data_IF_336892354175
#
_entry.id   IF_336892354175
#
_cell.length_a   1.000
_cell.length_b   1.000
_cell.length_c   1.000
_cell.angle_alpha   90.00
_cell.angle_beta   90.00
_cell.angle_gamma   90.00
#
_symmetry.space_group_name_H-M   'P 1'
#
loop_
_entity.id
_entity.type
_entity.pdbx_description
1 polymer ?
#
# COMPACT_ATOMS: atom_id res chain seq x y z
N UNK A 1 -14.22 -34.21 -35.76
CA UNK A 1 -13.65 -34.30 -34.26
C UNK A 1 -12.74 -33.05 -33.62
N UNK A 2 -12.13 -31.95 -34.50
CA UNK A 2 -12.17 -30.93 -34.04
C UNK A 2 -13.09 -29.85 -33.23
N UNK A 3 -13.53 -30.06 -34.20
CA UNK A 3 -15.05 -28.94 -34.39
C UNK A 3 -15.85 -29.34 -33.07
N UNK A 4 -16.47 -30.47 -33.41
CA UNK A 4 -17.36 -31.24 -32.28
C UNK A 4 -16.65 -31.39 -30.78
N UNK A 5 -15.59 -31.33 -30.80
CA UNK A 5 -14.76 -31.54 -29.32
C UNK A 5 -14.69 -29.65 -28.93
N UNK A 6 -14.61 -28.60 -29.93
CA UNK A 6 -14.66 -27.43 -29.06
C UNK A 6 -15.93 -27.01 -29.32
N UNK A 7 -17.26 -27.28 -29.70
CA UNK A 7 -18.70 -27.45 -29.34
C UNK A 7 -19.32 -27.92 -28.29
N UNK A 8 -18.62 -29.52 -27.56
CA UNK A 8 -19.31 -29.97 -26.84
C UNK A 8 -18.48 -29.45 -24.92
N UNK A 9 -17.40 -28.89 -25.19
CA UNK A 9 -17.11 -28.48 -23.77
C UNK A 9 -16.51 -27.19 -23.54
N UNK A 10 -16.68 -26.48 -24.75
CA UNK A 10 -16.92 -24.95 -24.01
C UNK A 10 -18.49 -24.26 -24.55
N UNK A 11 -19.20 -23.85 -23.43
CA UNK A 11 -20.09 -23.10 -23.14
C UNK A 11 -20.14 -22.28 -23.40
N UNK A 12 -21.60 -20.92 -23.39
CA UNK A 12 -21.55 -20.32 -24.09
C UNK A 12 -20.77 -19.13 -23.14
N UNK A 13 -20.15 -19.07 -22.10
CA UNK A 13 -19.67 -18.02 -21.47
C UNK A 13 -18.57 -17.87 -21.77
N UNK A 14 -17.63 -16.46 -21.01
CA UNK A 14 -16.87 -15.31 -21.28
C UNK A 14 -15.46 -16.48 -21.94
N UNK A 15 -15.42 -17.53 -20.89
CA UNK A 15 -13.89 -18.68 -21.34
C UNK A 15 -14.42 -19.41 -22.00
N UNK A 16 -15.54 -19.99 -23.17
CA UNK A 16 -15.74 -20.96 -23.82
C UNK A 16 -15.06 -20.15 -25.19
N UNK A 17 -15.18 -18.89 -25.46
CA UNK A 17 -14.92 -17.72 -26.18
C UNK A 17 -13.01 -17.47 -26.45
N UNK A 18 -12.81 -17.35 -24.98
CA UNK A 18 -11.45 -17.56 -25.44
C UNK A 18 -10.52 -18.71 -25.41
N UNK A 19 -11.08 -19.96 -24.79
CA UNK A 19 -10.68 -21.54 -25.64
C UNK A 19 -11.01 -21.41 -27.21
N UNK A 20 -12.31 -21.29 -27.77
CA UNK A 20 -12.06 -21.35 -29.11
C UNK A 20 -11.56 -20.33 -29.96
N UNK A 21 -11.04 -19.11 -29.65
CA UNK A 21 -9.97 -18.29 -30.27
C UNK A 21 -8.77 -18.74 -29.96
N UNK A 22 -8.34 -19.16 -29.06
CA UNK A 22 -6.98 -20.15 -29.21
C UNK A 22 -6.93 -21.49 -30.31
N UNK A 23 -8.00 -21.91 -30.03
CA UNK A 23 -8.35 -23.18 -30.51
C UNK A 23 -8.06 -22.70 -32.44
N UNK A 24 -8.90 -21.43 -32.42
CA UNK A 24 -8.96 -21.44 -33.60
C UNK A 24 -7.27 -21.33 -34.08
N UNK A 25 -6.61 -20.31 -33.45
CA UNK A 25 -5.43 -20.07 -33.31
C UNK A 25 -4.32 -21.16 -33.71
N UNK A 26 -4.50 -22.24 -32.96
CA UNK A 26 -3.84 -23.21 -32.94
C UNK A 26 -3.91 -24.03 -33.88
N UNK A 27 -4.75 -23.72 -35.10
CA UNK A 27 -5.33 -24.42 -36.33
C UNK A 27 -4.22 -24.12 -37.48
N UNK A 28 -4.38 -23.09 -37.40
CA UNK A 28 -3.86 -21.87 -38.26
C UNK A 28 -2.03 -22.48 -38.62
N UNK A 29 -1.34 -23.29 -38.37
CA UNK A 29 -0.16 -23.71 -38.64
C UNK A 29 -0.10 -25.18 -39.37
N UNK A 30 -1.51 -25.73 -39.13
CA UNK A 30 -2.03 -27.24 -39.85
C UNK A 30 -2.64 -26.66 -41.31
N UNK A 31 -3.49 -25.59 -41.21
CA UNK A 31 -3.92 -24.87 -42.29
C UNK A 31 -3.06 -23.91 -43.32
N UNK A 32 -1.63 -23.52 -43.05
CA UNK A 32 -1.13 -23.48 -43.91
C UNK A 32 0.21 -24.13 -44.20
N UNK A 33 0.37 -25.25 -43.62
CA UNK A 33 0.87 -26.66 -44.23
C UNK A 33 0.01 -27.29 -45.31
N UNK A 34 -1.27 -27.10 -45.19
CA UNK A 34 -2.51 -27.65 -46.05
C UNK A 34 -2.54 -26.94 -47.42
N UNK A 35 -2.31 -25.40 -47.64
CA UNK A 35 -2.27 -24.59 -48.68
C UNK A 35 -0.91 -25.07 -49.14
N UNK A 36 0.03 -25.56 -48.65
CA UNK A 36 1.39 -25.79 -48.90
C UNK A 36 1.16 -26.83 -49.87
N UNK A 37 1.01 -27.74 -49.40
CA UNK A 37 1.08 -29.06 -50.09
C UNK A 37 -0.80 -29.14 -51.54
N UNK A 38 -1.27 -28.12 -51.22
CA UNK A 38 -2.22 -27.68 -52.76
C UNK A 38 -1.60 -27.31 -53.30
N UNK A 39 -0.90 -26.69 -53.19
CA UNK A 39 0.24 -25.70 -54.17
C UNK A 39 1.07 -26.75 -55.02
N UNK A 40 1.78 -27.82 -54.51
CA UNK A 40 2.03 -28.90 -54.92
C UNK A 40 1.36 -29.97 -56.01
N UNK A 41 0.12 -29.89 -55.36
CA UNK A 41 -0.32 -30.96 -55.98
C UNK A 41 -1.03 -30.42 -57.20
N UNK A 42 -1.13 -29.24 -57.36
CA UNK A 42 -1.84 -28.47 -58.40
C UNK A 42 -1.27 -27.08 -59.04
N UNK A 43 -0.84 -27.39 -60.08
CA UNK A 43 0.11 -26.47 -60.59
C UNK A 43 -0.46 -25.14 -61.15
N UNK A 44 -2.42 -25.80 -61.48
CA UNK A 44 -3.38 -24.24 -61.54
C UNK A 44 -3.38 -23.71 -60.84
N UNK A 45 -3.08 -24.67 -59.33
CA UNK A 45 -4.03 -23.10 -58.05
C UNK A 45 -2.89 -21.68 -58.37
N UNK A 46 -3.89 -20.56 -58.36
CA UNK A 46 -3.30 -19.41 -58.78
C UNK A 46 -2.79 -18.94 -57.18
N UNK A 47 -1.21 -18.32 -57.74
CA UNK A 47 -0.26 -18.03 -56.74
C UNK A 47 -1.13 -16.78 -55.63
N UNK A 48 -2.20 -16.11 -56.48
CA UNK A 48 -3.10 -15.29 -55.82
C UNK A 48 -4.22 -15.80 -54.76
N UNK A 49 -4.85 -17.07 -55.59
CA UNK A 49 -5.61 -17.77 -53.93
C UNK A 49 -4.35 -18.10 -53.00
N UNK A 50 -3.37 -18.87 -53.19
CA UNK A 50 -2.59 -19.01 -52.05
C UNK A 50 -2.01 -17.78 -51.40
N UNK A 51 -1.44 -16.70 -51.90
CA UNK A 51 -1.51 -15.53 -51.47
C UNK A 51 -2.86 -15.33 -50.29
N UNK A 52 -3.64 -14.52 -50.76
CA UNK A 52 -4.88 -14.54 -50.50
C UNK A 52 -5.43 -15.49 -49.18
N UNK A 53 -5.12 -16.80 -49.34
CA UNK A 53 -5.56 -18.00 -48.14
C UNK A 53 -4.56 -17.41 -46.87
N UNK A 54 -3.01 -17.08 -47.18
CA UNK A 54 -1.99 -16.97 -45.90
C UNK A 54 -2.52 -15.53 -45.45
N UNK A 55 -2.87 -14.48 -46.38
CA UNK A 55 -3.07 -13.28 -46.01
C UNK A 55 -4.57 -13.34 -44.64
N UNK A 56 -5.12 -14.12 -45.29
CA UNK A 56 -6.42 -14.66 -44.33
C UNK A 56 -5.78 -15.00 -43.03
N UNK A 57 -4.89 -16.21 -43.34
CA UNK A 57 -4.47 -17.15 -41.66
C UNK A 57 -3.83 -15.81 -40.78
N UNK A 58 -3.35 -14.84 -41.49
CA UNK A 58 -2.43 -13.74 -40.40
C UNK A 58 -3.67 -13.22 -40.04
N UNK A 59 -4.33 -12.54 -40.69
CA UNK A 59 -5.62 -11.59 -40.48
C UNK A 59 -6.06 -12.14 -39.13
N UNK A 60 -6.32 -13.87 -39.40
CA UNK A 60 -6.88 -14.30 -37.91
C UNK A 60 -6.11 -14.40 -36.45
N UNK A 61 -4.92 -14.59 -36.94
CA UNK A 61 -3.77 -14.57 -35.83
C UNK A 61 -3.67 -13.58 -35.49
N UNK A 62 -3.70 -12.16 -36.05
CA UNK A 62 -3.68 -11.24 -35.82
C UNK A 62 -4.78 -10.74 -34.31
N UNK A 63 -5.98 -10.60 -34.94
CA UNK A 63 -7.10 -10.26 -34.55
C UNK A 63 -7.27 -11.34 -33.33
N UNK A 64 -6.66 -12.94 -33.35
CA UNK A 64 -7.38 -13.47 -32.33
C UNK A 64 -6.36 -12.78 -31.03
N UNK A 65 -4.89 -12.62 -31.42
CA UNK A 65 -3.70 -12.11 -30.39
C UNK A 65 -4.08 -10.94 -29.87
N UNK A 66 -4.94 -9.95 -30.77
CA UNK A 66 -5.30 -8.96 -30.33
C UNK A 66 -6.36 -8.90 -28.67
N UNK A 67 -7.30 -10.00 -29.66
CA UNK A 67 -8.33 -9.90 -28.91
C UNK A 67 -8.41 -10.61 -27.01
N UNK A 68 -7.16 -11.80 -27.30
CA UNK A 68 -6.69 -12.43 -26.60
C UNK A 68 -5.75 -11.35 -25.09
N UNK A 69 -4.69 -10.64 -26.09
CA UNK A 69 -3.80 -9.46 -25.65
C UNK A 69 -5.14 -8.41 -24.66
N UNK A 70 -6.18 -8.04 -25.42
CA UNK A 70 -7.19 -7.34 -24.33
C UNK A 70 -7.55 -7.76 -23.47
N UNK A 71 -8.16 -9.21 -23.08
CA UNK A 71 -8.49 -10.30 -22.38
C UNK A 71 -7.68 -10.28 -21.34
N UNK A 72 -6.47 -10.36 -21.43
CA UNK A 72 -5.24 -10.57 -20.46
C UNK A 72 -4.63 -9.72 -19.85
N UNK A 73 -5.01 -8.21 -20.84
CA UNK A 73 -4.46 -7.07 -19.76
C UNK A 73 -5.44 -6.84 -18.65
N UNK A 74 -6.53 -7.17 -19.13
CA UNK A 74 -8.28 -6.79 -18.37
C UNK A 74 -7.56 -7.70 -17.22
N UNK A 75 -7.59 -8.82 -17.10
CA UNK A 75 -7.16 -9.22 -15.70
C UNK A 75 -5.86 -8.68 -15.04
N UNK A 76 -5.33 -8.48 -15.80
CA UNK A 76 -3.92 -7.42 -14.99
C UNK A 76 -4.33 -6.56 -14.55
N UNK A 77 -4.98 -5.41 -15.08
CA UNK A 77 -5.89 -4.22 -14.84
C UNK A 77 -6.18 -4.71 -13.42
N UNK A 78 -7.12 -5.25 -12.87
CA UNK A 78 -7.46 -6.07 -11.53
C UNK A 78 -6.44 -6.11 -10.80
N UNK A 79 -5.58 -6.80 -11.18
CA UNK A 79 -3.86 -7.03 -10.55
C UNK A 79 -3.12 -5.78 -9.94
N UNK A 80 -3.22 -4.84 -11.06
CA UNK A 80 -2.48 -3.32 -10.82
C UNK A 80 -3.39 -2.59 -9.72
N UNK A 81 -5.19 -2.66 -9.94
CA UNK A 81 -5.59 -1.70 -8.84
C UNK A 81 -5.41 -2.65 -7.58
N UNK A 82 -5.62 -3.97 -7.26
CA UNK A 82 -5.38 -4.51 -5.76
C UNK A 82 -3.45 -4.27 -5.10
N UNK A 83 -2.87 -4.19 -6.42
CA UNK A 83 -1.16 -4.08 -5.71
C UNK A 83 -1.37 -2.34 -5.44
N UNK A 84 -1.72 -1.50 -6.15
CA UNK A 84 -2.27 -0.05 -5.72
C UNK A 84 -2.45 0.13 -4.84
N UNK A 85 -4.15 -0.39 -4.13
CA UNK A 85 -4.34 -0.53 -2.67
C UNK A 85 -3.56 -1.04 -1.63
N UNK A 86 -2.80 -2.00 -1.76
CA UNK A 86 -2.14 -2.98 -0.91
C UNK A 86 -1.06 -1.89 -0.76
N UNK A 87 0.25 -1.44 -1.69
CA UNK A 87 0.72 -0.47 -2.02
C UNK A 87 0.53 0.77 -0.51
N UNK A 88 -0.92 1.59 -1.24
CA UNK A 88 -1.00 2.65 -0.42
C UNK A 88 -1.50 2.45 1.30
N UNK A 89 -1.81 1.18 1.39
CA UNK A 89 -2.50 0.88 2.81
C UNK A 89 -1.23 0.60 3.57
N UNK A 90 -0.24 -0.19 3.31
CA UNK A 90 0.65 -0.59 3.78
C UNK A 90 2.03 0.55 4.19
N UNK A 91 1.61 1.81 3.06
CA UNK A 91 2.19 3.09 3.56
C UNK A 91 1.60 3.70 4.41
N UNK A 92 0.30 3.99 4.34
CA UNK A 92 0.04 4.93 5.50
C UNK A 92 0.14 4.05 6.75
N UNK A 93 -0.16 2.67 6.83
CA UNK A 93 -0.22 2.17 7.90
C UNK A 93 0.91 2.36 8.52
N UNK A 94 2.45 2.48 7.65
CA UNK A 94 4.08 2.87 7.96
C UNK A 94 3.93 4.31 8.79
N UNK A 95 3.20 5.30 8.41
CA UNK A 95 2.98 6.37 8.68
C UNK A 95 2.56 6.18 10.28
N UNK A 96 1.10 5.45 10.37
CA UNK A 96 -0.28 5.60 11.19
C UNK A 96 0.92 4.62 12.56
N UNK A 97 1.98 3.90 12.73
CA UNK A 97 2.65 3.46 13.48
C UNK A 97 3.21 4.04 14.64
N UNK A 98 3.51 6.02 13.92
CA UNK A 98 3.30 6.97 14.77
C UNK A 98 5.14 6.87 15.47
N UNK A 99 6.03 5.77 14.71
CA UNK A 99 7.60 5.33 14.45
C UNK A 99 7.77 7.11 14.70
N UNK A 100 8.18 8.19 14.14
CA UNK A 100 8.46 9.63 13.84
C UNK A 100 7.57 10.94 15.03
N UNK A 101 7.94 11.54 15.83
CA UNK A 101 7.09 12.64 16.00
C UNK A 101 8.14 14.05 15.54
N UNK A 102 7.30 14.93 15.15
CA UNK A 102 7.54 16.13 14.69
C UNK A 102 7.62 17.26 15.79
N UNK A 103 9.21 17.70 16.20
CA UNK A 103 9.57 18.20 17.51
C UNK A 103 9.72 20.19 17.30
N UNK A 104 9.72 19.72 15.87
CA UNK A 104 10.08 21.76 15.27
C UNK A 104 9.53 21.17 13.82
N UNK A 105 8.90 22.78 13.12
CA UNK A 105 8.37 23.18 12.25
C UNK A 105 9.55 22.68 10.82
N UNK A 106 10.89 22.88 11.37
CA UNK A 106 11.93 21.97 10.42
C UNK A 106 11.89 20.79 10.16
N UNK A 107 11.52 20.07 11.31
CA UNK A 107 10.91 18.39 11.12
C UNK A 107 9.57 17.96 10.22
N UNK A 108 8.91 19.05 10.48
CA UNK A 108 7.40 19.08 9.71
C UNK A 108 7.87 19.80 8.08
N UNK A 109 8.16 20.51 8.10
CA UNK A 109 8.54 20.85 6.45
C UNK A 109 8.92 19.45 6.08
N UNK A 110 10.23 19.06 6.30
CA UNK A 110 11.41 17.85 6.29
C UNK A 110 10.19 16.79 5.82
N UNK A 111 9.29 16.32 6.85
CA UNK A 111 8.67 15.36 6.45
C UNK A 111 7.57 15.36 5.62
N UNK A 112 6.96 16.44 5.91
CA UNK A 112 5.39 16.72 4.68
C UNK A 112 6.27 16.96 3.46
N UNK A 113 7.40 17.68 3.12
CA UNK A 113 7.77 17.25 1.93
C UNK A 113 8.37 16.16 1.22
N UNK A 114 8.84 15.26 2.51
CA UNK A 114 9.30 13.86 1.77
C UNK A 114 8.00 13.36 1.47
N UNK A 115 6.91 13.18 1.99
CA UNK A 115 5.67 12.41 1.77
C UNK A 115 5.01 12.86 0.42
N UNK A 116 5.42 14.21 0.26
CA UNK A 116 4.87 14.76 -1.10
C UNK A 116 5.51 14.05 -2.17
N UNK A 117 7.00 14.14 -1.92
CA UNK A 117 7.81 13.83 -3.01
C UNK A 117 7.29 11.96 -3.37
N UNK A 118 7.46 10.82 -2.07
CA UNK A 118 7.03 9.75 -2.17
C UNK A 118 5.69 9.56 -2.75
N UNK A 119 4.68 10.42 -2.10
CA UNK A 119 3.45 10.40 -2.97
C UNK A 119 3.43 10.75 -4.09
N UNK A 120 3.95 11.79 -4.71
CA UNK A 120 4.19 12.03 -6.70
C UNK A 120 5.00 10.62 -7.08
N UNK A 121 5.69 10.24 -6.40
CA UNK A 121 6.38 9.05 -7.14
C UNK A 121 5.39 7.65 -7.46
N UNK A 122 4.69 7.34 -5.99
CA UNK A 122 3.76 6.51 -6.58
C UNK A 122 2.19 7.06 -6.94
N UNK A 123 1.88 7.79 -7.18
CA UNK A 123 0.98 8.58 -8.17
C UNK A 123 1.63 8.37 -9.81
N UNK A 124 2.77 9.02 -10.00
CA UNK A 124 3.29 8.55 -11.50
C UNK A 124 2.94 7.39 -11.41
N UNK A 125 3.91 6.40 -10.71
CA UNK A 125 3.97 4.85 -10.66
C UNK A 125 2.55 3.93 -11.41
N UNK A 126 1.53 3.94 -10.61
CA UNK A 126 0.30 3.71 -10.88
C UNK A 126 -0.25 4.32 -11.83
N UNK A 127 -0.27 5.38 -12.42
CA UNK A 127 -0.63 6.44 -13.21
C UNK A 127 -0.29 5.66 -14.90
N UNK A 128 1.49 5.55 -14.75
CA UNK A 128 2.02 4.63 -15.95
C UNK A 128 1.28 3.15 -15.92
N UNK A 129 0.86 2.65 -14.92
CA UNK A 129 0.25 1.26 -14.39
C UNK A 129 -0.94 1.00 -15.29
N UNK A 130 -1.88 2.35 -15.32
CA UNK A 130 -3.14 2.12 -15.66
C UNK A 130 -4.13 2.17 -14.59
N UNK A 131 -3.72 2.03 -13.30
CA UNK A 131 -4.51 2.07 -12.55
C UNK A 131 -5.61 2.24 -11.98
N UNK A 132 -6.90 1.94 -12.36
CA UNK A 132 -8.23 2.92 -11.96
C UNK A 132 -8.30 3.41 -10.43
N UNK A 133 -7.32 3.41 -9.58
CA UNK A 133 -7.74 3.76 -8.12
C UNK A 133 -6.80 4.97 -7.75
N UNK A 134 -7.28 5.95 -8.51
CA UNK A 134 -6.58 7.44 -8.99
C UNK A 134 -7.02 8.15 -7.31
N UNK A 135 -8.16 7.68 -6.89
CA UNK A 135 -8.85 8.07 -5.88
C UNK A 135 -8.21 7.72 -3.97
N UNK A 136 -6.92 7.11 -4.66
CA UNK A 136 -6.00 6.75 -3.46
C UNK A 136 -4.96 7.59 -3.44
N UNK A 137 -4.60 9.01 -4.48
CA UNK A 137 -3.65 9.24 -5.07
C UNK A 137 -3.20 10.63 -3.96
N UNK A 138 -4.74 11.03 -3.40
CA UNK A 138 -5.02 11.96 -2.69
C UNK A 138 -4.76 12.00 -1.19
N UNK A 139 -4.58 10.73 -0.42
CA UNK A 139 -3.90 10.13 0.99
C UNK A 139 -3.27 10.51 1.47
N UNK A 140 -2.08 10.76 0.63
CA UNK A 140 -0.32 10.82 1.29
C UNK A 140 -0.45 12.27 1.58
N UNK A 141 -0.81 13.42 0.21
CA UNK A 141 -1.11 14.82 0.24
C UNK A 141 -2.22 15.24 1.68
N UNK A 142 -3.01 14.76 1.78
CA UNK A 142 -4.00 15.21 2.94
C UNK A 142 -3.27 15.21 4.27
N UNK A 143 -2.62 13.89 4.08
CA UNK A 143 -1.31 13.62 5.44
C UNK A 143 0.00 14.54 5.98
N UNK A 144 0.62 14.88 4.91
CA UNK A 144 1.25 15.77 4.57
C UNK A 144 0.72 17.46 5.06
N UNK A 145 -0.13 17.88 4.24
CA UNK A 145 -0.69 19.01 4.69
C UNK A 145 -1.47 19.17 6.55
N UNK A 146 -1.47 18.06 6.96
CA UNK A 146 -2.19 18.18 8.27
C UNK A 146 -0.41 17.47 8.92
N UNK A 147 0.15 17.64 8.49
CA UNK A 147 1.52 17.66 9.37
C UNK A 147 1.94 19.35 9.27
N UNK A 148 2.33 19.58 7.85
CA UNK A 148 2.54 21.12 8.09
C UNK A 148 1.93 22.33 8.38
N UNK A 149 0.95 22.14 8.23
CA UNK A 149 0.29 23.89 8.45
C UNK A 149 -0.15 23.84 9.81
N UNK A 150 0.30 25.05 9.96
CA UNK A 150 0.29 25.77 11.33
C UNK A 150 -1.07 25.90 11.93
N UNK A 151 -1.87 26.64 11.85
CA UNK A 151 -2.88 27.19 12.41
C UNK A 151 -4.21 26.21 12.36
N UNK A 152 -4.87 25.90 13.78
CA UNK A 152 -5.74 25.37 14.36
C UNK A 152 -6.83 24.92 12.91
N UNK A 153 -7.72 26.10 12.52
CA UNK A 153 -8.64 26.42 11.43
C UNK A 153 -8.42 25.94 10.43
N UNK A 154 -6.83 25.96 9.93
CA UNK A 154 -6.50 25.18 8.44
C UNK A 154 -6.43 23.87 8.37
N UNK A 155 -5.72 23.10 9.59
CA UNK A 155 -6.15 22.17 9.99
C UNK A 155 -7.14 21.35 10.45
N UNK A 156 -8.07 21.78 10.13
CA UNK A 156 -9.53 21.25 11.01
C UNK A 156 -10.30 21.15 9.40
N UNK A 157 -10.02 22.20 8.49
CA UNK A 157 -10.12 22.59 7.17
C UNK A 157 -9.80 21.36 6.54
N UNK A 158 -8.35 21.00 6.68
CA UNK A 158 -7.60 20.02 5.99
C UNK A 158 -8.37 18.29 6.19
N UNK A 159 -8.67 18.68 7.91
CA UNK A 159 -9.17 17.16 8.43
C UNK A 159 -10.69 17.23 8.08
N UNK A 160 -11.32 18.05 7.71
CA UNK A 160 -12.93 17.93 7.01
C UNK A 160 -12.73 17.29 5.99
N UNK A 161 -11.67 18.10 4.66
CA UNK A 161 -11.56 17.56 3.21
C UNK A 161 -11.43 16.04 3.49
N UNK A 162 -10.26 15.34 4.07
CA UNK A 162 -9.47 14.25 4.75
C UNK A 162 -10.78 13.15 4.85
N UNK A 163 -11.62 13.37 5.77
CA UNK A 163 -12.92 12.85 6.25
C UNK A 163 -14.07 12.86 5.26
N UNK A 164 -14.29 13.58 4.26
CA UNK A 164 -15.19 13.61 3.18
C UNK A 164 -14.67 12.69 2.14
N UNK A 165 -13.03 12.72 1.86
CA UNK A 165 -12.63 11.90 0.79
C UNK A 165 -12.35 10.35 0.94
N UNK A 166 -12.52 10.29 2.57
CA UNK A 166 -12.01 8.78 2.89
C UNK A 166 -12.72 8.53 4.36
N UNK A 167 -14.12 8.56 3.71
CA UNK A 167 -15.16 8.20 4.72
C UNK A 167 -15.25 7.51 5.94
N UNK A 168 -14.13 6.35 5.64
CA UNK A 168 -13.77 5.26 6.63
C UNK A 168 -12.27 5.76 7.63
N UNK A 169 -12.11 6.89 7.69
CA UNK A 169 -11.14 7.47 8.65
C UNK A 169 -12.05 7.60 9.71
N UNK A 170 -11.38 7.86 11.15
CA UNK A 170 -11.76 7.54 12.44
C UNK A 170 -11.05 8.32 13.92
N UNK A 171 -11.20 8.58 14.42
CA UNK A 171 -10.94 9.86 15.27
C UNK A 171 -9.18 9.10 15.46
N UNK A 172 -9.08 7.48 15.86
CA UNK A 172 -8.31 7.15 15.68
C UNK A 172 -6.83 7.63 15.00
N UNK A 173 -7.33 7.61 13.80
CA UNK A 173 -6.51 7.47 12.46
C UNK A 173 -5.80 9.06 12.65
N UNK A 174 -6.84 10.58 12.47
CA UNK A 174 -6.51 11.39 12.84
C UNK A 174 -5.79 11.81 14.73
N UNK A 175 -6.10 11.29 15.59
CA UNK A 175 -5.21 11.17 16.39
C UNK A 175 -3.34 10.76 16.54
N UNK A 176 -3.53 9.59 15.41
CA UNK A 176 -2.48 9.08 15.14
C UNK A 176 -1.36 10.29 14.30
N UNK A 177 -2.00 11.00 13.12
CA UNK A 177 -1.70 12.14 12.56
C UNK A 177 -1.09 13.41 13.52
N UNK A 178 -2.09 13.32 14.24
CA UNK A 178 -1.54 14.63 15.46
C UNK A 178 -0.45 14.35 16.10
N UNK A 179 -0.27 13.11 16.81
CA UNK A 179 0.92 12.43 17.20
C UNK A 179 2.34 12.43 16.44
N UNK A 180 2.35 11.94 15.21
CA UNK A 180 3.38 12.41 14.44
C UNK A 180 3.76 14.02 14.11
N UNK A 181 2.60 15.00 13.78
CA UNK A 181 2.90 16.58 13.73
C UNK A 181 3.48 16.64 15.32
N UNK A 182 3.66 15.99 16.20
CA UNK A 182 3.74 16.55 17.69
C UNK A 182 2.92 17.66 18.42
N UNK A 183 1.47 17.45 18.42
CA UNK A 183 0.81 18.40 19.05
C UNK A 183 0.30 18.16 20.38
N UNK A 184 0.73 18.60 21.43
CA UNK A 184 0.91 18.66 22.57
C UNK A 184 -0.31 19.54 23.18
N UNK A 185 -0.76 20.68 22.51
CA UNK A 185 -2.17 21.71 23.29
C UNK A 185 -3.46 20.35 22.95
N UNK A 186 -3.96 20.34 24.38
CA UNK A 186 -4.92 19.31 24.10
C UNK A 186 -6.26 19.59 23.99
N UNK A 187 -6.52 21.34 24.27
CA UNK A 187 -7.74 22.01 23.35
C UNK A 187 -7.72 22.05 21.90
N UNK A 188 -6.76 22.58 21.36
CA UNK A 188 -6.08 22.34 19.74
C UNK A 188 -6.79 21.06 19.52
N UNK A 189 -6.09 20.07 19.65
CA UNK A 189 -6.38 18.61 19.57
C UNK A 189 -7.63 18.13 19.37
N UNK A 190 -8.43 18.59 20.64
CA UNK A 190 -9.50 18.11 20.70
C UNK A 190 -10.69 18.69 19.70
N UNK A 191 -10.63 20.21 19.62
CA UNK A 191 -10.94 20.83 18.71
C UNK A 191 -11.08 20.54 17.11
N UNK A 192 -9.86 19.62 16.90
CA UNK A 192 -9.68 19.03 15.55
C UNK A 192 -10.37 17.67 15.43
N UNK A 193 -10.13 17.16 16.61
CA UNK A 193 -11.06 15.30 16.51
C UNK A 193 -12.66 15.46 16.46
N UNK A 194 -12.72 16.70 16.91
CA UNK A 194 -14.62 17.22 17.17
C UNK A 194 -14.82 17.08 15.48
N UNK A 195 -14.14 17.74 14.57
CA UNK A 195 -14.65 17.35 13.06
C UNK A 195 -14.94 16.14 12.69
N UNK A 196 -14.40 15.30 12.95
CA UNK A 196 -14.54 13.84 12.70
C UNK A 196 -15.80 13.89 13.24
N UNK A 197 -15.99 13.75 14.43
CA UNK A 197 -17.34 13.67 15.48
C UNK A 197 -18.47 14.40 14.77
N UNK A 198 -18.12 15.81 14.27
CA UNK A 198 -19.19 16.27 14.34
C UNK A 198 -19.69 15.72 12.53
N UNK A 199 -19.19 15.49 11.31
CA UNK A 199 -18.84 14.81 10.42
C UNK A 199 -19.84 13.41 10.31
N UNK A 200 -19.28 12.71 11.28
CA UNK A 200 -19.65 10.98 11.83
C UNK A 200 -21.39 11.39 12.19
N UNK A 201 -21.47 12.73 12.79
CA UNK A 201 -22.95 12.55 13.41
C UNK A 201 -24.02 13.35 12.12
N UNK A 202 -23.37 13.65 11.29
CA UNK A 202 -24.22 14.49 10.20
C UNK A 202 -24.57 13.43 9.14
N UNK A 203 -23.48 12.70 9.40
CA UNK A 203 -23.39 11.94 7.67
C UNK A 203 -23.94 10.09 8.26
N UNK A 204 -25.12 10.30 8.23
CA UNK A 204 -26.26 9.00 8.80
C UNK A 204 -26.76 8.28 7.58
N UNK A 205 -26.10 8.77 6.30
CA UNK A 205 -26.81 7.78 5.24
C UNK A 205 -25.49 6.96 4.27
N UNK A 206 -24.19 7.32 4.51
CA UNK A 206 -22.81 7.83 3.23
C UNK A 206 -22.63 5.86 3.34
N UNK A 207 -23.62 4.97 2.99
CA UNK A 207 -22.51 3.78 3.48
C UNK A 207 -21.43 3.65 1.88
N UNK A 208 -20.33 3.57 2.19
CA UNK A 208 -19.25 3.71 1.51
C UNK A 208 -19.21 2.29 1.40
N UNK A 209 -19.32 2.21 -0.09
CA UNK A 209 -18.59 0.47 -0.37
C UNK A 209 -17.37 0.11 -0.07
N UNK A 210 -17.32 -1.22 0.28
CA UNK A 210 -15.71 -1.45 1.11
C UNK A 210 -14.78 -1.52 -0.34
N UNK A 211 -15.06 -1.20 -1.17
CA UNK A 211 -14.12 -1.64 -2.31
C UNK A 211 -13.14 -0.03 -2.88
N UNK A 212 -13.71 0.96 -1.86
CA UNK A 212 -13.34 2.15 -1.11
C UNK A 212 -13.14 2.79 0.21
N UNK A 213 -12.66 1.21 0.57
CA UNK A 213 -11.80 1.74 1.87
C UNK A 213 -10.32 1.37 2.39
N UNK A 214 -9.70 2.56 2.33
CA UNK A 214 -8.53 2.67 2.85
C UNK A 214 -8.23 2.35 3.98
N UNK A 215 -8.31 3.41 5.00
CA UNK A 215 -8.09 3.51 6.49
C UNK A 215 -9.06 2.20 7.32
N UNK A 216 -10.00 1.57 6.34
CA UNK A 216 -10.31 0.54 7.62
C UNK A 216 -9.89 -0.90 7.39
N UNK A 217 -8.25 -1.06 7.14
CA UNK A 217 -7.52 -1.76 7.05
C UNK A 217 -5.89 -1.49 7.53
N UNK A 218 -6.34 -0.19 7.71
CA UNK A 218 -4.99 0.57 8.50
C UNK A 218 -4.84 0.44 9.94
N UNK A 219 -4.70 -0.89 10.76
CA UNK A 219 -4.24 -0.58 12.52
C UNK A 219 -3.80 0.42 12.49
N UNK A 220 -4.02 1.51 13.76
CA UNK A 220 -3.68 2.20 14.42
C UNK A 220 -3.18 1.75 15.56
N UNK A 221 -1.99 1.31 16.25
CA UNK A 221 -1.55 0.55 17.38
C UNK A 221 -1.92 1.76 18.63
N UNK A 222 -2.88 1.35 19.32
CA UNK A 222 -3.76 1.91 20.39
C UNK A 222 -2.59 3.02 21.00
N UNK A 223 -3.11 4.47 21.26
CA UNK A 223 -2.56 5.70 21.88
C UNK A 223 -1.67 4.98 23.38
N UNK A 224 -0.33 5.87 23.19
CA UNK A 224 0.19 6.18 24.46
C UNK A 224 -0.55 6.84 25.00
N UNK A 225 -1.63 7.16 25.56
CA UNK A 225 -2.48 7.43 26.63
C UNK A 225 -1.07 8.84 27.25
N UNK A 226 -1.52 10.28 26.84
CA UNK A 226 -1.29 11.19 27.75
C UNK A 226 -1.89 11.13 29.04
N UNK A 227 -1.65 9.67 29.63
CA UNK A 227 -2.05 10.14 31.54
C UNK A 227 -1.47 11.24 32.00
N UNK A 228 -1.81 12.57 31.74
CA UNK A 228 -1.71 13.69 33.04
C UNK A 228 -1.34 12.80 33.69
N UNK A 229 -0.69 12.52 34.76
CA UNK A 229 -0.20 12.47 35.84
C UNK A 229 0.41 13.44 36.46
N UNK A 230 -0.28 14.38 37.13
CA UNK A 230 0.42 15.71 37.83
C UNK A 230 1.78 15.35 38.93
N UNK A 231 3.01 14.23 38.01
CA UNK A 231 3.86 14.65 38.71
C UNK A 231 4.82 16.08 38.98
N UNK A 232 4.32 17.18 39.42
CA UNK A 232 4.31 18.17 40.24
C UNK A 232 4.92 17.81 41.24
N UNK A 233 6.12 17.72 41.71
CA UNK A 233 7.17 17.86 42.66
C UNK A 233 6.92 16.20 43.82
N UNK A 234 7.64 15.32 43.01
CA UNK A 234 8.32 14.79 44.24
C UNK A 234 9.86 14.86 43.88
N UNK A 235 10.90 15.82 44.23
CA UNK A 235 11.93 15.62 44.09
C UNK A 235 12.57 15.31 45.47
N UNK A 236 12.66 14.07 46.31
CA UNK A 236 13.30 13.88 46.90
C UNK A 236 14.85 13.17 46.88
N UNK A 237 15.95 14.01 47.03
CA UNK A 237 17.25 13.67 46.70
C UNK A 237 17.69 12.59 48.01
N UNK A 238 18.24 11.72 46.85
CA UNK A 238 19.18 10.62 48.48
C UNK A 238 20.56 10.33 47.42
N UNK A 239 21.12 11.24 47.00
CA UNK A 239 22.76 10.77 46.74
C UNK A 239 23.95 11.34 47.77
N UNK A 240 24.23 10.40 48.86
CA UNK A 240 25.84 10.73 49.38
C UNK A 240 25.65 9.94 50.61
N UNK A 241 26.01 8.57 51.17
CA UNK A 241 26.00 7.83 51.88
C UNK A 241 26.66 6.18 51.46
N UNK A 242 27.77 5.98 50.94
CA UNK A 242 29.05 6.38 51.89
C UNK A 242 29.95 5.81 51.10
N UNK A 243 31.08 6.52 50.74
CA UNK A 243 32.47 6.23 50.49
C UNK A 243 33.03 5.73 51.30
N UNK A 244 32.88 4.66 51.97
CA UNK A 244 33.38 3.46 52.91
C UNK A 244 33.24 2.26 52.69
N UNK A 245 34.35 1.78 51.15
CA UNK A 245 34.63 0.83 51.62
C UNK A 245 35.84 0.47 50.13
N UNK A 246 37.25 1.70 50.88
CA UNK A 246 38.57 1.15 50.02
C UNK A 246 39.45 1.28 51.47
N UNK A 247 40.24 0.26 51.80
CA UNK A 247 41.63 0.69 52.91
C UNK A 247 40.83 0.22 53.66
N UNK A 248 41.10 -0.79 54.63
CA UNK A 248 42.03 -1.36 55.73
C UNK A 248 42.50 -2.49 56.01
N UNK A 249 43.85 -3.03 55.46
CA UNK A 249 44.56 -3.90 55.64
C UNK A 249 44.83 -4.17 57.11
N UNK A 250 44.26 -5.76 58.06
CA UNK A 250 45.30 -5.83 58.68
C UNK A 250 44.60 -7.28 59.10
N UNK A 251 45.78 -7.99 58.96
CA UNK A 251 47.05 -8.77 59.23
C UNK A 251 46.21 -10.18 59.73
N UNK A 252 46.57 -10.95 59.60
CA UNK A 252 46.98 -13.14 59.57
C UNK A 252 47.37 -13.15 60.57
N UNK A 253 47.14 -14.04 61.20
CA UNK A 253 47.88 -13.79 62.90
C UNK A 253 49.05 -14.90 62.57
N UNK A 254 50.46 -14.97 63.24
CA UNK A 254 51.53 -15.25 63.59
C UNK A 254 51.24 -16.82 64.13
N UNK A 255 51.29 -17.80 63.92
CA UNK A 255 51.65 -19.30 64.64
C UNK A 255 53.12 -19.67 64.28
N UNK A 256 53.74 -19.76 65.41
CA UNK A 256 55.09 -20.57 65.70
C UNK A 256 54.99 -22.22 65.79
N UNK A 257 56.30 -22.16 65.22
CA UNK A 257 56.64 -23.65 65.63
C UNK A 257 57.86 -24.02 63.86
N UNK A 258 58.59 -24.10 63.54
CA UNK A 258 59.99 -24.65 64.70
C UNK A 258 60.08 -26.23 63.85
N UNK A 259 61.27 -26.61 63.43
CA UNK A 259 61.90 -27.26 63.35
C UNK A 259 61.23 -28.39 62.15
N UNK A 260 62.32 -28.61 60.78
CA UNK A 260 63.98 -29.52 60.90
C UNK A 260 64.31 -29.36 59.64
N UNK A 261 65.70 -29.16 59.68
CA UNK A 261 66.80 -30.21 58.76
C UNK A 261 66.44 -30.87 57.69
N UNK A 262 67.44 -30.50 56.66
CA UNK A 262 68.10 -30.98 55.45
C UNK A 262 67.28 -30.69 53.99
#
# INVERSE_FOLDING_TARGET
MFHEMLVNNCGENEDGYIAKTIALVNCCPSFKSFVERCSQCDPSTSEDSIRRANTSLDRIINLSVRVLNDRLFEHIRVLVVEVHRRVMTEYVRAIMRGRIICTSLKMRKRMAGRLRDEGKHLKTLFKELESSASWLDSAIPHLSEIILLEDTPSIQMEVGVLVREFPDIRRKHVSAILNIRGMTRQTERQEILNIVKDIENSDSVTRVSRDRALFAEVPVTSEVHCLNVGLSRVALTASSLFSSMRRRRRRTPTRENQDDML
#
